data_IF_314937361770
#
_entry.id   IF_314937361770
#
_cell.length_a   1.000
_cell.length_b   1.000
_cell.length_c   1.000
_cell.angle_alpha   90.00
_cell.angle_beta   90.00
_cell.angle_gamma   90.00
#
_symmetry.space_group_name_H-M   'P 1'
#
loop_
_entity.id
_entity.type
_entity.pdbx_description
1 polymer ?
#
# COMPACT_ATOMS: atom_id res chain seq x y z
N UNK A 1 -15.09 15.43 36.56
CA UNK A 1 -16.09 16.36 35.25
C UNK A 1 -14.98 16.35 34.06
N UNK A 2 -15.15 15.45 32.94
CA UNK A 2 -16.12 15.10 31.74
C UNK A 2 -15.96 16.26 31.23
N UNK A 3 -15.62 15.99 29.72
CA UNK A 3 -15.09 16.77 28.49
C UNK A 3 -14.64 17.78 28.27
N UNK A 4 -13.66 17.21 27.37
CA UNK A 4 -13.26 17.92 26.36
C UNK A 4 -12.37 17.02 25.01
N UNK A 5 -13.34 16.05 24.60
CA UNK A 5 -13.04 15.46 23.07
C UNK A 5 -13.54 16.27 22.38
N UNK A 6 -12.91 17.44 22.10
CA UNK A 6 -13.10 18.73 21.34
C UNK A 6 -13.41 18.45 19.78
N UNK A 7 -13.82 19.22 19.03
CA UNK A 7 -13.63 18.89 17.30
C UNK A 7 -12.60 18.55 16.87
N UNK A 8 -10.64 18.49 17.55
CA UNK A 8 -9.97 17.99 17.06
C UNK A 8 -9.80 16.57 16.42
N UNK A 9 -11.02 16.04 16.68
CA UNK A 9 -10.75 14.28 16.56
C UNK A 9 -11.19 13.89 15.01
N UNK A 10 -12.09 15.20 14.59
CA UNK A 10 -12.82 14.79 13.03
C UNK A 10 -11.58 15.05 12.11
N UNK A 11 -11.17 16.69 12.49
CA UNK A 11 -10.15 16.90 11.55
C UNK A 11 -8.93 16.17 11.67
N UNK A 12 -8.79 15.16 12.98
CA UNK A 12 -6.95 14.45 13.13
C UNK A 12 -7.53 13.48 11.93
N UNK A 13 -8.52 12.78 11.98
CA UNK A 13 -9.26 11.31 10.72
C UNK A 13 -9.01 11.90 9.43
N UNK A 14 -9.54 13.25 9.08
CA UNK A 14 -9.11 14.04 7.68
C UNK A 14 -7.93 14.18 7.71
N UNK A 15 -6.84 14.67 8.40
CA UNK A 15 -5.62 14.80 7.96
C UNK A 15 -5.00 13.42 8.33
N UNK A 16 -5.12 12.24 9.12
CA UNK A 16 -4.64 10.90 8.84
C UNK A 16 -4.95 10.22 7.56
N UNK A 17 -6.20 10.60 6.63
CA UNK A 17 -7.01 10.42 5.38
C UNK A 17 -6.12 11.01 4.15
N UNK A 18 -5.99 12.19 4.32
CA UNK A 18 -4.98 12.79 3.47
C UNK A 18 -3.50 12.40 3.16
N UNK A 19 -3.07 12.39 4.59
CA UNK A 19 -1.80 11.98 4.35
C UNK A 19 -1.90 10.61 4.14
N UNK A 20 -2.03 9.54 4.44
CA UNK A 20 -1.90 7.82 3.63
C UNK A 20 -2.15 8.04 2.03
N UNK A 21 -3.30 8.83 1.78
CA UNK A 21 -3.64 9.31 0.24
C UNK A 21 -2.49 9.63 -0.35
N UNK A 22 -1.50 10.77 0.13
CA UNK A 22 -0.38 11.23 -0.34
C UNK A 22 0.71 10.45 -0.38
N UNK A 23 0.94 10.20 0.46
CA UNK A 23 2.10 9.01 0.58
C UNK A 23 2.24 7.67 -0.22
N UNK A 24 0.27 6.99 -0.18
CA UNK A 24 0.59 6.06 -1.36
C UNK A 24 0.25 6.35 -2.77
N UNK A 25 0.07 7.61 -3.14
CA UNK A 25 0.51 8.13 -4.18
C UNK A 25 1.74 8.20 -4.70
N UNK A 26 2.31 8.65 -3.59
CA UNK A 26 4.23 9.29 -3.66
C UNK A 26 4.84 7.57 -3.86
N UNK A 27 4.43 6.51 -3.48
CA UNK A 27 5.02 5.19 -3.35
C UNK A 27 5.62 4.73 -2.21
N UNK A 28 5.43 6.37 -1.03
CA UNK A 28 6.45 6.00 -0.15
C UNK A 28 5.85 5.12 0.89
N UNK A 29 5.96 3.83 0.73
CA UNK A 29 5.36 2.90 1.88
C UNK A 29 5.53 2.85 3.08
N UNK A 30 7.20 3.68 3.38
CA UNK A 30 7.69 4.04 4.84
C UNK A 30 6.98 4.59 5.65
N UNK A 31 6.98 6.12 4.83
CA UNK A 31 5.77 6.91 5.67
C UNK A 31 3.92 6.72 5.62
N UNK A 32 3.63 5.50 4.63
CA UNK A 32 2.27 4.81 4.84
C UNK A 32 2.42 3.79 6.14
N UNK A 33 3.58 3.26 6.31
CA UNK A 33 3.40 2.51 7.23
C UNK A 33 3.48 3.29 8.45
N UNK A 34 4.54 4.23 8.81
CA UNK A 34 4.08 5.04 10.12
C UNK A 34 3.15 6.01 10.72
N UNK A 35 2.35 6.48 9.69
CA UNK A 35 0.61 7.16 9.50
C UNK A 35 0.17 6.47 9.94
N UNK A 36 -0.08 5.11 9.30
CA UNK A 36 -1.22 4.07 9.74
C UNK A 36 -0.69 3.52 11.04
N UNK A 37 0.44 3.11 11.86
CA UNK A 37 0.98 3.27 12.97
C UNK A 37 0.30 3.88 14.06
N UNK A 38 0.36 5.34 13.89
CA UNK A 38 -0.45 6.58 14.03
C UNK A 38 -1.59 6.91 14.55
N UNK A 39 -2.30 6.24 13.06
CA UNK A 39 -3.26 6.48 13.72
C UNK A 39 -4.01 5.00 14.17
N UNK A 40 -3.64 4.14 13.58
CA UNK A 40 -3.97 3.08 15.09
C UNK A 40 -3.74 3.48 16.42
N UNK A 41 -2.88 4.03 17.15
CA UNK A 41 -2.60 4.53 17.56
C UNK A 41 -3.46 5.41 18.84
N UNK A 42 -3.83 6.76 17.69
CA UNK A 42 -4.79 7.37 17.69
C UNK A 42 -6.09 6.96 17.68
N UNK A 43 -6.57 5.86 17.45
CA UNK A 43 -7.76 5.12 17.40
C UNK A 43 -8.14 4.16 18.59
N UNK A 44 -6.69 3.72 19.17
CA UNK A 44 -6.61 3.00 20.56
C UNK A 44 -7.11 4.13 21.59
N UNK A 45 -6.36 5.21 21.34
CA UNK A 45 -6.55 6.16 22.32
C UNK A 45 -8.13 6.94 22.42
N UNK A 46 -8.43 6.86 21.41
CA UNK A 46 -9.80 7.58 21.18
C UNK A 46 -10.96 6.83 22.08
N UNK A 47 -10.48 5.30 21.93
CA UNK A 47 -11.97 4.61 22.08
C UNK A 47 -13.24 4.58 21.21
N UNK A 48 -14.55 4.37 22.14
CA UNK A 48 -15.86 4.70 21.19
C UNK A 48 -15.73 5.75 21.01
N UNK A 49 -16.23 6.11 19.62
CA UNK A 49 -17.22 7.31 19.03
C UNK A 49 -17.99 7.88 19.68
N UNK A 50 -18.27 9.00 20.52
CA UNK A 50 -19.47 9.92 21.58
C UNK A 50 -20.02 10.83 20.42
N UNK A 51 -19.85 10.55 19.14
CA UNK A 51 -20.88 11.36 18.23
C UNK A 51 -20.93 11.00 16.85
N UNK A 52 -22.28 11.36 16.22
CA UNK A 52 -22.61 10.52 14.99
C UNK A 52 -21.54 10.90 13.95
N UNK A 53 -21.37 12.32 14.20
CA UNK A 53 -20.37 12.58 13.29
C UNK A 53 -18.86 12.50 13.50
N UNK A 54 -18.49 11.88 14.07
CA UNK A 54 -16.99 10.97 14.45
C UNK A 54 -17.22 9.92 14.09
N UNK A 55 -18.38 8.95 13.82
CA UNK A 55 -18.56 7.74 13.71
C UNK A 55 -18.65 7.40 12.40
N UNK A 56 -19.42 8.67 11.72
CA UNK A 56 -19.30 8.94 10.08
C UNK A 56 -17.54 9.26 9.59
N UNK A 57 -17.52 10.10 10.08
CA UNK A 57 -15.57 10.15 9.84
C UNK A 57 -14.57 9.28 9.99
N UNK A 58 -15.15 8.32 11.50
CA UNK A 58 -14.31 6.79 11.22
C UNK A 58 -14.66 6.24 10.24
N UNK A 59 -15.60 6.10 9.54
CA UNK A 59 -16.44 4.96 8.73
C UNK A 59 -15.41 5.44 7.57
N UNK A 60 -15.94 7.01 6.86
CA UNK A 60 -15.04 7.24 6.07
C UNK A 60 -13.47 7.00 5.19
N UNK A 61 -12.63 7.10 7.01
CA UNK A 61 -11.40 6.77 6.99
C UNK A 61 -11.07 5.12 7.34
N UNK A 62 -11.89 4.22 7.68
CA UNK A 62 -12.12 2.92 7.23
C UNK A 62 -11.86 2.44 5.65
N UNK A 63 -12.93 2.79 5.07
CA UNK A 63 -13.30 3.07 3.65
C UNK A 63 -12.14 3.63 2.77
N UNK A 64 -11.29 4.77 3.21
CA UNK A 64 -9.62 5.43 2.32
C UNK A 64 -8.94 4.25 2.23
N UNK A 65 -8.53 3.85 3.73
CA UNK A 65 -7.52 2.84 4.40
C UNK A 65 -7.59 1.29 3.60
N UNK A 66 -9.02 0.82 3.26
CA UNK A 66 -9.56 -0.26 2.59
C UNK A 66 -9.00 0.05 1.21
N UNK A 67 -9.39 1.45 0.16
CA UNK A 67 -8.99 1.46 -1.01
C UNK A 67 -7.42 1.32 -1.38
N UNK A 68 -6.94 2.27 -0.16
CA UNK A 68 -5.39 1.63 -0.16
C UNK A 68 -4.58 0.34 0.04
N UNK A 69 -5.19 -0.52 0.96
CA UNK A 69 -4.82 -1.97 0.72
C UNK A 69 -5.31 -2.30 -0.33
N UNK A 70 -6.27 -2.38 -1.06
CA UNK A 70 -6.59 -3.17 -2.65
C UNK A 70 -5.67 -2.12 -3.64
N UNK A 71 -5.23 -1.02 -3.48
CA UNK A 71 -3.92 -0.72 -4.53
C UNK A 71 -2.73 -1.31 -4.36
N UNK A 72 -1.99 -1.11 -3.06
CA UNK A 72 -1.19 -1.81 -2.36
C UNK A 72 -1.38 -3.57 -2.88
N UNK A 73 -2.30 -3.97 -2.29
CA UNK A 73 -2.69 -5.85 -3.61
C UNK A 73 -1.92 -5.86 -4.90
N UNK A 74 -2.97 -4.70 -5.76
CA UNK A 74 -2.62 -4.86 -7.22
C UNK A 74 -1.23 -4.16 -7.62
N UNK A 75 -0.55 -3.37 -7.01
CA UNK A 75 0.91 -2.90 -7.30
C UNK A 75 1.56 -4.39 -6.86
N UNK A 76 1.38 -5.24 -5.66
CA UNK A 76 2.13 -6.14 -5.40
C UNK A 76 1.85 -7.18 -6.85
N UNK A 77 1.11 -7.72 -7.05
CA UNK A 77 0.43 -8.35 -7.83
C UNK A 77 1.17 -8.35 -9.21
N UNK A 78 0.83 -7.26 -9.92
CA UNK A 78 1.52 -6.64 -10.76
C UNK A 78 3.29 -6.55 -10.34
N UNK A 79 3.65 -6.48 -9.47
CA UNK A 79 5.25 -6.60 -9.13
C UNK A 79 5.64 -7.84 -9.57
N UNK A 80 4.74 -8.84 -9.14
CA UNK A 80 5.11 -10.74 -8.69
C UNK A 80 4.61 -11.01 -10.36
N UNK A 81 3.98 -10.25 -11.21
CA UNK A 81 3.80 -10.92 -12.88
C UNK A 81 5.26 -10.24 -13.82
N UNK A 82 5.51 -8.53 -13.61
CA UNK A 82 6.64 -8.35 -13.89
C UNK A 82 8.16 -9.21 -13.93
N UNK A 83 8.24 -9.52 -12.35
CA UNK A 83 9.76 -10.51 -11.62
C UNK A 83 9.45 -11.81 -12.59
N UNK A 84 8.41 -12.28 -12.36
CA UNK A 84 8.20 -13.68 -13.66
C UNK A 84 8.43 -13.35 -15.15
N UNK A 85 7.58 -12.42 -15.78
CA UNK A 85 8.19 -12.36 -17.03
C UNK A 85 9.38 -12.05 -17.38
N UNK A 86 10.59 -10.90 -16.25
CA UNK A 86 11.46 -10.92 -16.40
C UNK A 86 12.48 -12.36 -16.04
N UNK A 87 11.47 -13.20 -15.44
CA UNK A 87 12.85 -14.53 -15.15
C UNK A 87 12.65 -15.36 -16.55
N UNK A 88 11.50 -15.08 -17.32
CA UNK A 88 11.31 -15.94 -18.13
C UNK A 88 12.23 -15.78 -19.79
N UNK A 89 12.61 -14.07 -18.96
CA UNK A 89 12.82 -13.61 -20.63
C UNK A 89 14.25 -13.92 -20.48
N UNK A 90 15.22 -13.63 -19.24
CA UNK A 90 16.56 -14.34 -18.76
C UNK A 90 16.67 -15.77 -19.01
N UNK A 91 15.99 -16.57 -18.71
CA UNK A 91 16.02 -18.15 -19.32
C UNK A 91 15.45 -18.84 -20.62
N UNK A 92 15.31 -17.50 -21.59
CA UNK A 92 14.91 -17.51 -22.96
C UNK A 92 16.17 -17.13 -23.47
N UNK A 93 16.73 -15.88 -23.01
CA UNK A 93 18.20 -15.47 -23.70
C UNK A 93 19.36 -16.74 -23.30
N UNK A 94 19.38 -16.98 -22.04
CA UNK A 94 20.61 -18.08 -21.73
C UNK A 94 20.12 -19.42 -22.77
N UNK A 95 19.14 -20.04 -23.32
CA UNK A 95 18.23 -20.99 -23.90
C UNK A 95 18.87 -20.75 -25.39
N UNK A 96 18.71 -19.23 -25.68
CA UNK A 96 19.34 -18.90 -26.71
C UNK A 96 20.44 -18.72 -27.46
N UNK A 97 21.31 -18.55 -26.02
CA UNK A 97 22.57 -18.35 -26.28
C UNK A 97 22.96 -20.09 -26.30
N UNK A 98 22.75 -20.82 -25.69
CA UNK A 98 23.19 -22.23 -25.48
C UNK A 98 22.79 -23.16 -27.11
N UNK A 99 21.87 -22.65 -27.44
CA UNK A 99 21.89 -23.27 -28.44
C UNK A 99 22.32 -22.64 -29.68
N UNK A 100 22.78 -21.07 -29.68
CA UNK A 100 23.75 -21.16 -30.99
C UNK A 100 25.16 -21.28 -30.34
N UNK A 101 25.58 -21.65 -29.52
CA UNK A 101 26.92 -22.01 -29.00
C UNK A 101 26.50 -23.72 -29.71
N UNK A 102 25.74 -24.22 -29.39
CA UNK A 102 25.40 -25.79 -29.76
C UNK A 102 25.59 -25.78 -31.36
N UNK A 103 24.96 -24.95 -32.25
CA UNK A 103 24.75 -24.96 -33.74
C UNK A 103 26.19 -24.56 -34.19
N UNK A 104 26.88 -23.91 -33.76
CA UNK A 104 28.22 -23.88 -34.42
C UNK A 104 29.37 -24.72 -33.94
N UNK A 105 28.73 -25.32 -33.07
CA UNK A 105 30.04 -26.78 -33.16
C UNK A 105 29.41 -27.98 -34.18
N UNK A 106 28.46 -28.06 -34.83
CA UNK A 106 28.09 -29.21 -35.95
C UNK A 106 28.29 -28.84 -37.30
N UNK A 107 29.17 -27.55 -37.74
CA UNK A 107 29.50 -27.65 -39.35
C UNK A 107 31.02 -27.66 -39.75
N UNK A 108 31.34 -28.63 -39.20
CA UNK A 108 32.85 -29.27 -39.55
C UNK A 108 32.27 -30.67 -40.55
#
# INVERSE_FOLDING_TARGET
>A
MSEKAGPTSIELWKRFETALQEYANAEDWDKVVKVNALMVLALKKAGKPATKSQLVARKALATTHANILQNLHQKKDKLQQDIHQFKGQQDGLAAYQLTRLSGEINDI
#
